data_IF_794269073973
#
_entry.id   IF_794269073973
#
_cell.length_a   1.000
_cell.length_b   1.000
_cell.length_c   1.000
_cell.angle_alpha   90.00
_cell.angle_beta   90.00
_cell.angle_gamma   90.00
#
_symmetry.space_group_name_H-M   'P 1'
#
loop_
_entity.id
_entity.type
_entity.pdbx_description
1 polymer ?
#
# COMPACT_ATOMS: atom_id res chain seq x y z
N UNK A 1 -4.97 -14.48 -17.94
CA UNK A 1 -4.00 -14.36 -16.67
C UNK A 1 -4.60 -12.61 -16.37
N UNK A 2 -5.55 -12.88 -15.40
CA UNK A 2 -5.95 -11.82 -14.57
C UNK A 2 -4.68 -11.01 -13.31
N UNK A 3 -4.68 -9.64 -13.72
CA UNK A 3 -3.85 -9.53 -13.29
C UNK A 3 -4.66 -9.05 -11.65
N UNK A 4 -3.71 -9.44 -10.56
CA UNK A 4 -4.31 -9.89 -9.49
C UNK A 4 -3.62 -8.54 -8.52
N UNK A 5 -2.98 -7.99 -8.75
CA UNK A 5 -2.04 -7.01 -8.12
C UNK A 5 -2.69 -5.88 -8.16
N UNK A 6 -2.47 -5.27 -6.94
CA UNK A 6 -2.53 -3.38 -6.55
C UNK A 6 -1.37 -2.89 -6.57
N UNK A 7 -0.66 -2.41 -7.67
CA UNK A 7 0.40 -1.48 -7.51
C UNK A 7 0.62 -0.56 -7.14
N UNK A 8 1.16 -0.07 -5.64
CA UNK A 8 1.45 1.31 -4.91
C UNK A 8 2.42 1.95 -5.05
N UNK A 9 2.38 3.12 -5.72
CA UNK A 9 3.33 4.48 -5.59
C UNK A 9 3.08 5.49 -4.80
N UNK A 10 3.47 5.27 -3.46
CA UNK A 10 2.79 6.32 -2.77
C UNK A 10 4.21 7.98 -2.68
N UNK A 11 3.92 9.10 -2.51
CA UNK A 11 4.52 9.99 -1.91
C UNK A 11 4.37 10.47 -0.82
N UNK A 12 5.23 10.10 -0.21
CA UNK A 12 4.74 10.70 1.35
C UNK A 12 5.36 12.57 1.69
N UNK A 13 4.78 13.71 1.88
CA UNK A 13 5.34 14.72 2.34
C UNK A 13 6.50 14.54 3.53
N UNK A 14 7.31 15.44 3.73
CA UNK A 14 8.06 15.29 4.63
C UNK A 14 7.81 15.26 5.77
N UNK A 15 6.84 15.95 6.19
CA UNK A 15 6.30 16.24 7.36
C UNK A 15 5.58 14.77 7.96
N UNK A 16 5.23 13.76 7.18
CA UNK A 16 4.21 12.57 7.14
C UNK A 16 5.18 11.27 7.41
N UNK A 17 5.58 10.66 8.48
CA UNK A 17 6.16 9.70 8.85
C UNK A 17 5.38 8.03 8.40
N UNK A 18 4.13 8.43 9.04
CA UNK A 18 3.02 7.09 8.53
C UNK A 18 1.68 8.02 8.08
N UNK A 19 1.00 6.63 7.42
CA UNK A 19 -0.42 7.00 6.79
C UNK A 19 -1.00 5.58 7.06
N UNK A 20 -2.16 5.20 7.88
CA UNK A 20 -2.66 4.56 7.93
C UNK A 20 -4.18 4.39 6.67
N UNK A 21 -4.06 3.55 5.93
CA UNK A 21 -4.77 3.45 4.82
C UNK A 21 -5.60 2.08 5.34
N UNK A 22 -7.27 2.29 5.48
CA UNK A 22 -8.56 0.92 5.98
C UNK A 22 -9.68 1.02 5.14
N UNK A 23 -9.93 -0.16 4.45
CA UNK A 23 -10.99 0.03 4.32
C UNK A 23 -11.01 0.44 2.52
N UNK A 24 -9.83 0.19 1.78
CA UNK A 24 -9.74 0.40 1.05
C UNK A 24 -10.46 -0.49 0.05
N UNK A 25 -11.39 0.23 -0.69
CA UNK A 25 -12.25 -0.78 -2.04
C UNK A 25 -11.98 -0.71 -3.14
N UNK A 26 -11.30 -2.06 -4.21
CA UNK A 26 -10.99 -1.83 -5.34
C UNK A 26 -12.05 -2.65 -6.30
N UNK A 27 -12.84 -2.84 -6.74
CA UNK A 27 -13.85 -3.25 -6.96
C UNK A 27 -14.85 -4.38 -5.91
N UNK A 28 -14.47 -5.68 -6.30
CA UNK A 28 -15.00 -6.55 -4.66
C UNK A 28 -14.04 -6.51 -3.91
N UNK A 29 -12.38 -6.18 -3.79
CA UNK A 29 -11.61 -6.20 -3.12
C UNK A 29 -11.04 -5.37 -1.99
N UNK A 30 -10.98 -5.47 -0.52
CA UNK A 30 -10.85 -5.07 0.27
C UNK A 30 -9.26 -4.78 0.68
N UNK A 31 -8.65 -3.53 0.99
CA UNK A 31 -6.87 -3.78 1.68
C UNK A 31 -7.50 -2.89 2.82
N UNK A 32 -6.57 -3.29 4.17
CA UNK A 32 -6.09 -2.12 4.89
C UNK A 32 -4.41 -2.60 5.09
N UNK A 33 -3.90 -1.26 5.54
CA UNK A 33 -2.40 -1.51 4.92
C UNK A 33 -1.83 -0.27 5.86
N UNK A 34 -0.25 0.03 6.38
CA UNK A 34 -0.03 0.85 6.84
C UNK A 34 1.25 1.45 5.40
N UNK A 35 1.51 2.49 5.65
CA UNK A 35 2.64 2.84 4.80
C UNK A 35 3.72 3.92 5.90
N UNK A 36 4.67 3.81 5.71
CA UNK A 36 5.65 4.50 6.66
C UNK A 36 6.84 5.14 6.18
N UNK A 37 7.73 5.98 6.30
CA UNK A 37 8.76 6.53 6.11
C UNK A 37 9.85 6.38 6.82
N UNK A 38 10.71 5.92 6.68
CA UNK A 38 12.47 5.64 7.40
C UNK A 38 13.28 6.02 6.17
N UNK A 39 13.78 7.46 6.82
CA UNK A 39 14.49 7.98 6.07
C UNK A 39 13.89 8.62 4.66
N UNK A 40 14.91 8.45 3.39
CA UNK A 40 14.49 8.14 1.77
C UNK A 40 13.38 7.00 1.65
N UNK A 41 12.92 6.23 2.60
CA UNK A 41 12.68 4.67 1.92
C UNK A 41 10.47 4.62 2.47
N UNK A 42 9.98 4.63 1.94
CA UNK A 42 8.84 3.89 1.81
C UNK A 42 8.38 2.77 2.49
N UNK A 43 8.01 2.09 3.13
CA UNK A 43 7.69 0.72 3.68
C UNK A 43 6.07 0.63 3.89
N UNK A 44 6.05 -0.79 3.39
CA UNK A 44 4.58 -1.06 3.01
C UNK A 44 4.45 -2.20 4.44
N UNK A 45 2.96 -2.18 5.75
CA UNK A 45 3.28 -2.83 6.74
C UNK A 45 2.05 -3.08 7.31
N UNK A 46 1.59 -4.27 7.76
CA UNK A 46 -0.13 -4.36 8.58
C UNK A 46 -0.70 -4.40 7.46
N UNK A 47 -0.52 -4.69 6.46
CA UNK A 47 -0.95 -5.11 5.28
C UNK A 47 -2.06 -6.72 5.03
N UNK A 48 -3.60 -6.10 5.33
CA UNK A 48 -4.47 -7.45 5.43
C UNK A 48 -4.90 -6.74 4.26
N UNK A 49 -5.54 -8.27 3.62
CA UNK A 49 -6.05 -8.43 2.05
C UNK A 49 -7.47 -9.22 2.04
N UNK A 50 -8.40 -8.79 1.60
CA UNK A 50 -9.32 -9.40 1.78
C UNK A 50 -9.25 -10.02 -0.43
N UNK A 51 -9.75 -11.51 -0.58
CA UNK A 51 -10.04 -12.16 -1.39
C UNK A 51 -8.60 -11.85 -2.10
N UNK A 52 -8.58 -12.94 -3.51
CA UNK A 52 -7.34 -13.52 -4.22
C UNK A 52 -6.64 -11.65 -4.82
N UNK A 53 -6.25 -10.82 -4.27
CA UNK A 53 -5.34 -9.87 -4.52
C UNK A 53 -4.64 -9.59 -3.70
N UNK A 54 -2.83 -9.03 -4.30
CA UNK A 54 -1.37 -8.80 -4.04
C UNK A 54 -1.56 -7.75 -3.72
N UNK A 55 -0.76 -6.92 -2.58
CA UNK A 55 -0.67 -5.65 -2.74
C UNK A 55 1.13 -5.78 -2.97
N UNK A 56 1.44 -4.85 -4.03
CA UNK A 56 2.83 -4.44 -4.10
C UNK A 56 3.20 -2.95 -4.17
N UNK A 57 4.24 -2.76 -3.32
CA UNK A 57 4.78 -1.30 -3.11
C UNK A 57 6.12 -1.27 -4.12
N UNK A 58 5.77 -0.53 -5.29
CA UNK A 58 6.63 -0.25 -5.88
C UNK A 58 7.94 0.27 -5.44
N UNK A 59 9.31 0.26 -5.92
CA UNK A 59 10.14 0.63 -4.97
C UNK A 59 10.67 2.30 -6.02
N UNK A 60 10.72 3.32 -5.25
CA UNK A 60 11.20 4.52 -6.01
C UNK A 60 12.96 4.27 -5.91
N UNK A 61 13.04 4.28 -7.30
CA UNK A 61 14.26 4.51 -7.94
C UNK A 61 15.02 5.82 -7.88
#
# INVERSE_FOLDING_TARGET
>A
MTNNSIYLKPILPDEINKVEVKNLKIGDNRADFTLSKEGNRIKLSKAKVERNIKLILLKNF
#
